data_IF_214167900715
#
_entry.id   IF_214167900715
#
_cell.length_a   1.000
_cell.length_b   1.000
_cell.length_c   1.000
_cell.angle_alpha   90.00
_cell.angle_beta   90.00
_cell.angle_gamma   90.00
#
_symmetry.space_group_name_H-M   'P 1'
#
loop_
_entity.id
_entity.type
_entity.pdbx_description
1 polymer ?
#
# COMPACT_ATOMS: atom_id res chain seq x y z
N UNK A 1 6.33 29.23 5.64
CA UNK A 1 5.69 28.13 6.57
C UNK A 1 7.08 28.33 7.47
N UNK A 2 6.86 27.66 8.66
CA UNK A 2 7.74 27.74 9.58
C UNK A 2 7.86 28.67 10.26
N UNK A 3 8.38 28.59 11.92
CA UNK A 3 8.21 29.45 12.93
C UNK A 3 8.38 30.99 12.73
N UNK A 4 9.09 31.27 11.86
CA UNK A 4 9.50 32.84 11.39
C UNK A 4 9.14 33.11 9.75
N UNK A 5 8.08 32.22 9.32
CA UNK A 5 6.89 32.23 8.23
C UNK A 5 8.04 32.38 6.89
N UNK A 6 9.30 32.14 6.85
CA UNK A 6 10.73 32.16 6.25
C UNK A 6 11.45 31.31 5.17
N UNK A 7 10.32 30.13 5.24
CA UNK A 7 10.45 28.85 5.04
C UNK A 7 9.53 28.80 3.58
N UNK A 8 10.35 28.36 2.41
CA UNK A 8 9.39 27.59 1.05
C UNK A 8 8.68 25.90 1.56
N UNK A 9 9.36 25.58 2.08
CA UNK A 9 8.60 23.97 2.43
C UNK A 9 8.94 23.71 4.10
N UNK A 10 7.40 22.86 4.10
CA UNK A 10 7.53 22.72 5.45
C UNK A 10 8.30 21.51 6.22
N UNK A 11 8.63 20.92 7.12
CA UNK A 11 9.72 19.92 7.39
C UNK A 11 8.16 18.58 7.69
N UNK A 12 8.81 17.66 6.93
CA UNK A 12 7.80 16.63 6.97
C UNK A 12 7.41 15.59 8.34
N UNK A 13 6.01 15.71 8.98
CA UNK A 13 5.79 15.17 10.35
C UNK A 13 5.60 13.35 9.97
N UNK A 14 5.76 13.05 11.05
CA UNK A 14 5.64 11.38 11.11
C UNK A 14 4.59 10.71 11.34
N UNK A 15 2.93 11.72 11.42
CA UNK A 15 1.58 11.25 11.51
C UNK A 15 1.16 9.85 10.56
N UNK A 16 2.21 9.98 9.38
CA UNK A 16 2.36 8.54 8.64
C UNK A 16 2.65 7.26 9.51
N UNK A 17 3.29 7.50 10.18
CA UNK A 17 3.98 6.09 10.83
C UNK A 17 2.34 4.83 11.52
N UNK A 18 1.35 5.81 11.79
CA UNK A 18 0.23 5.34 12.53
C UNK A 18 -0.61 4.31 11.76
N UNK A 19 0.22 4.41 10.21
CA UNK A 19 -1.00 3.39 9.12
C UNK A 19 -0.42 2.04 9.72
N UNK A 20 0.78 1.54 10.76
CA UNK A 20 1.41 0.23 11.13
C UNK A 20 0.41 -0.33 11.94
N UNK A 21 -0.41 0.49 12.67
CA UNK A 21 -1.44 -0.39 13.98
C UNK A 21 -2.30 -1.00 13.05
N UNK A 22 -3.48 -0.40 11.90
CA UNK A 22 -4.13 -0.97 11.24
C UNK A 22 -3.96 -2.06 10.39
N UNK A 23 -2.00 -2.34 9.89
CA UNK A 23 -1.66 -3.58 9.37
C UNK A 23 -1.90 -4.60 10.18
N UNK A 24 -1.07 -4.27 11.04
CA UNK A 24 -0.42 -5.08 12.03
C UNK A 24 -2.28 -6.08 12.46
N UNK A 25 -3.03 -5.32 13.34
CA UNK A 25 -4.50 -5.60 13.21
C UNK A 25 -5.48 -6.48 12.22
N UNK A 26 -4.85 -6.16 10.53
CA UNK A 26 -5.23 -7.24 9.75
C UNK A 26 -4.58 -8.29 9.42
N UNK A 27 -3.35 -8.27 9.61
CA UNK A 27 -1.90 -9.09 9.25
C UNK A 27 -2.59 -10.02 10.69
N UNK A 28 -2.74 -9.91 12.01
CA UNK A 28 -3.20 -10.76 12.84
C UNK A 28 -4.24 -11.79 12.57
N UNK A 29 -5.06 -10.73 12.38
CA UNK A 29 -6.55 -10.77 12.20
C UNK A 29 -6.60 -12.40 10.73
N UNK A 30 -6.21 -12.06 9.65
CA UNK A 30 -5.73 -12.64 8.46
C UNK A 30 -4.39 -13.88 8.65
N UNK A 31 -3.71 -14.10 9.87
CA UNK A 31 -2.56 -15.13 10.18
C UNK A 31 -2.78 -16.01 9.57
N UNK A 32 -3.90 -16.97 9.24
CA UNK A 32 -3.99 -18.24 8.84
C UNK A 32 -4.47 -18.37 7.10
N UNK A 33 -4.54 -17.16 6.91
CA UNK A 33 -4.82 -17.30 5.46
C UNK A 33 -3.22 -16.84 4.14
N UNK A 34 -3.48 -16.82 2.96
CA UNK A 34 -2.11 -17.01 2.17
C UNK A 34 -2.36 -16.18 1.48
N UNK A 35 -2.66 -14.88 1.47
CA UNK A 35 -2.92 -13.45 0.74
C UNK A 35 -3.42 -12.64 1.89
N UNK A 36 -3.00 -11.07 1.79
CA UNK A 36 -2.99 -10.03 2.63
C UNK A 36 -3.22 -8.78 1.37
N UNK A 37 -4.59 -8.98 1.44
CA UNK A 37 -5.17 -7.78 0.59
C UNK A 37 -5.71 -6.35 0.59
N UNK A 38 -4.13 -6.50 1.34
CA UNK A 38 -4.01 -4.90 1.74
C UNK A 38 -3.47 -3.57 1.04
N UNK A 39 -4.08 -2.50 0.79
CA UNK A 39 -3.53 -1.66 0.02
C UNK A 39 -3.82 -0.36 0.87
N UNK A 40 -2.49 0.19 0.39
CA UNK A 40 -2.27 1.63 1.10
C UNK A 40 -1.80 2.37 -0.21
N UNK A 41 -2.95 3.52 -0.12
CA UNK A 41 -2.94 4.58 -1.38
C UNK A 41 -2.25 5.85 -0.33
N UNK A 42 -1.57 6.26 -1.07
CA UNK A 42 -0.59 7.61 -0.28
C UNK A 42 -0.25 8.66 -1.67
N UNK A 43 -0.98 10.08 -0.89
CA UNK A 43 -0.83 11.39 -1.82
C UNK A 43 -0.23 12.35 -1.40
N UNK A 44 0.14 13.21 -1.99
CA UNK A 44 0.79 14.61 -1.50
C UNK A 44 2.61 14.88 -1.50
N UNK A 45 2.50 15.98 -1.27
CA UNK A 45 4.59 16.25 -1.75
C UNK A 45 5.40 15.47 -0.70
N UNK A 46 5.13 14.72 0.35
CA UNK A 46 5.63 13.78 1.28
C UNK A 46 5.67 12.08 0.80
N UNK A 47 5.41 11.77 -0.56
CA UNK A 47 5.58 10.53 -1.16
C UNK A 47 6.03 10.81 -2.58
N UNK A 48 6.44 12.33 -3.04
CA UNK A 48 7.11 11.97 -4.35
C UNK A 48 7.89 10.44 -4.69
N UNK A 49 7.74 10.60 -6.03
CA UNK A 49 8.88 9.45 -6.85
C UNK A 49 9.21 10.38 -8.14
N UNK A 50 8.69 11.01 -8.01
CA UNK A 50 9.93 12.02 -9.58
C UNK A 50 9.72 13.30 -8.51
N UNK A 51 10.91 14.27 -9.20
CA UNK A 51 11.21 15.73 -9.13
C UNK A 51 9.97 16.53 -10.26
N UNK A 52 9.83 17.31 -8.68
CA UNK A 52 8.25 18.01 -9.46
C UNK A 52 8.71 19.75 -9.33
N UNK A 53 8.10 20.78 -9.96
CA UNK A 53 8.67 22.25 -10.13
C UNK A 53 6.93 22.50 -10.08
N UNK A 54 7.16 23.19 -8.81
CA UNK A 54 5.80 24.18 -8.13
C UNK A 54 6.22 25.99 -8.74
N UNK A 55 4.84 26.53 -9.65
CA UNK A 55 5.06 27.84 -9.64
C UNK A 55 3.76 28.69 -8.58
N UNK A 56 5.29 28.96 -7.72
CA UNK A 56 3.82 30.57 -7.09
C UNK A 56 3.23 31.68 -7.67
N UNK A 57 2.53 32.20 -7.07
CA UNK A 57 1.82 33.19 -7.24
C UNK A 57 2.75 34.87 -7.55
N UNK A 58 3.80 34.48 -6.95
CA UNK A 58 5.00 35.42 -7.31
C UNK A 58 6.05 35.06 -8.38
N UNK A 59 5.25 34.17 -9.44
CA UNK A 59 6.09 33.82 -10.45
C UNK A 59 7.18 32.56 -10.21
N UNK A 60 7.96 32.87 -8.91
CA UNK A 60 9.04 31.97 -8.79
C UNK A 60 8.91 30.51 -8.78
N UNK A 61 9.77 29.98 -9.31
CA UNK A 61 9.59 27.64 -9.46
C UNK A 61 10.39 27.69 -8.35
N UNK A 62 9.61 26.52 -7.68
CA UNK A 62 10.22 25.92 -6.51
C UNK A 62 10.52 24.44 -7.08
N UNK A 63 11.31 24.18 -7.15
CA UNK A 63 11.48 22.68 -7.34
C UNK A 63 11.84 21.77 -6.15
N UNK A 64 11.01 20.72 -5.94
CA UNK A 64 10.11 19.25 -5.07
C UNK A 64 11.49 18.50 -5.50
N UNK A 65 12.61 17.90 -4.67
CA UNK A 65 13.32 16.77 -4.83
C UNK A 65 13.30 15.64 -4.65
N UNK A 66 12.27 14.57 -5.07
CA UNK A 66 11.84 13.94 -4.09
C UNK A 66 12.47 13.02 -3.28
N UNK A 67 14.04 13.29 -3.63
CA UNK A 67 14.86 11.93 -3.04
C UNK A 67 15.39 13.38 -1.69
N UNK A 68 14.74 13.86 -1.05
CA UNK A 68 15.07 15.29 0.10
C UNK A 68 14.20 14.29 1.11
N UNK A 69 15.54 14.13 2.67
CA UNK A 69 14.68 13.48 3.39
C UNK A 69 14.04 14.90 4.05
N UNK A 70 13.93 15.95 3.74
CA UNK A 70 13.17 16.69 3.94
C UNK A 70 11.93 16.57 4.56
N UNK A 71 11.37 16.70 3.19
CA UNK A 71 10.24 15.94 2.39
C UNK A 71 9.25 14.47 2.36
N UNK A 72 10.49 13.91 1.82
CA UNK A 72 9.90 12.35 1.33
C UNK A 72 9.42 11.52 2.82
N UNK A 73 8.52 10.43 3.08
CA UNK A 73 8.24 10.13 4.15
C UNK A 73 7.81 8.29 3.48
N UNK A 74 8.18 8.92 2.33
CA UNK A 74 7.67 7.12 2.20
C UNK A 74 8.90 6.24 2.50
N UNK A 75 9.86 6.16 2.84
CA UNK A 75 10.72 5.29 3.65
C UNK A 75 10.50 4.93 4.79
N UNK A 76 9.33 5.87 5.49
CA UNK A 76 8.85 5.17 7.05
C UNK A 76 7.74 3.86 6.38
N UNK A 77 7.45 3.80 5.79
CA UNK A 77 6.52 2.59 5.44
C UNK A 77 6.84 1.90 4.36
N UNK A 78 8.15 1.56 3.97
CA UNK A 78 8.66 0.20 3.36
C UNK A 78 8.70 -0.83 4.36
N UNK A 79 8.47 -0.63 5.28
CA UNK A 79 9.10 -2.14 6.32
C UNK A 79 7.65 -2.69 6.27
N UNK A 80 6.71 -2.26 5.72
CA UNK A 80 5.52 -2.69 5.88
C UNK A 80 4.93 -3.73 4.64
N UNK A 81 5.93 -3.14 3.56
CA UNK A 81 5.85 -4.43 2.27
C UNK A 81 7.54 -5.05 2.34
N UNK A 82 8.33 -5.29 3.44
CA UNK A 82 9.84 -5.09 3.11
C UNK A 82 10.54 -5.20 2.20
N UNK A 83 10.46 -3.87 1.60
CA UNK A 83 11.02 -3.28 1.13
C UNK A 83 10.79 -3.85 -0.16
N UNK A 84 9.92 -4.49 -0.95
CA UNK A 84 9.28 -5.23 -1.49
C UNK A 84 8.64 -4.06 -2.68
N UNK A 85 8.84 -3.53 -4.09
CA UNK A 85 8.09 -3.00 -4.90
C UNK A 85 7.42 -1.76 -4.46
N UNK A 86 6.64 -0.91 -4.53
CA UNK A 86 6.07 0.14 -4.73
C UNK A 86 4.87 -0.23 -6.25
N UNK A 87 3.64 0.33 -6.09
CA UNK A 87 3.06 0.42 -7.25
C UNK A 87 2.75 -1.05 -7.50
N UNK A 88 2.81 -2.13 -7.04
CA UNK A 88 2.86 -3.36 -7.19
C UNK A 88 1.38 -4.11 -6.02
N UNK A 89 0.76 -5.32 -6.74
CA UNK A 89 0.06 -6.18 -6.19
C UNK A 89 0.85 -7.46 -5.59
N UNK A 90 0.62 -6.94 -4.05
CA UNK A 90 1.43 -8.02 -3.39
C UNK A 90 0.55 -8.41 -2.28
N UNK A 91 -0.71 -8.84 -2.86
CA UNK A 91 -1.41 -9.40 -2.53
C UNK A 91 -1.20 -11.07 -1.84
N UNK A 92 -0.66 -12.04 -2.65
CA UNK A 92 -0.35 -13.30 -2.61
C UNK A 92 1.13 -13.10 -1.52
N UNK A 93 1.01 -13.90 -0.51
CA UNK A 93 1.60 -14.00 0.60
C UNK A 93 2.87 -14.56 0.12
N UNK A 94 4.30 -14.68 0.42
CA UNK A 94 5.54 -14.87 0.05
C UNK A 94 6.20 -16.21 1.21
N UNK A 95 6.69 -16.91 1.06
CA UNK A 95 7.16 -17.57 1.51
C UNK A 95 8.88 -17.16 1.64
N UNK A 96 9.41 -17.36 2.81
CA UNK A 96 10.91 -17.20 2.72
C UNK A 96 11.58 -18.48 3.56
N UNK A 97 12.32 -19.11 2.83
CA UNK A 97 13.36 -19.94 3.80
C UNK A 97 14.75 -19.32 4.41
N UNK A 98 14.59 -19.55 5.94
CA UNK A 98 16.00 -19.53 6.34
C UNK A 98 16.28 -20.70 7.47
N UNK A 99 17.63 -21.47 6.66
CA UNK A 99 17.62 -22.60 7.32
C UNK A 99 16.50 -23.64 7.24
N UNK A 100 16.20 -24.22 8.64
CA UNK A 100 14.98 -25.05 8.37
C UNK A 100 13.40 -24.67 8.87
N UNK A 101 13.44 -23.32 8.83
CA UNK A 101 12.38 -22.95 9.02
C UNK A 101 11.81 -21.75 7.75
N UNK A 102 10.49 -22.17 7.15
CA UNK A 102 9.96 -21.39 6.23
C UNK A 102 9.31 -20.65 7.00
N UNK A 103 8.97 -19.29 6.58
CA UNK A 103 7.95 -18.06 7.19
C UNK A 103 7.76 -17.23 6.14
N UNK A 104 5.92 -17.18 6.39
CA UNK A 104 5.53 -16.38 5.89
C UNK A 104 5.12 -15.23 5.66
N UNK A 105 5.33 -14.31 4.59
CA UNK A 105 5.49 -12.52 4.80
C UNK A 105 4.22 -11.96 4.21
N UNK A 106 3.53 -11.15 4.95
CA UNK A 106 2.34 -11.04 4.78
C UNK A 106 2.49 -9.25 4.17
N UNK A 107 2.78 -8.86 2.97
CA UNK A 107 3.37 -7.38 2.45
C UNK A 107 2.43 -6.92 2.14
N UNK A 108 1.93 -5.34 2.51
CA UNK A 108 0.93 -4.20 1.83
C UNK A 108 1.48 -4.34 0.89
N UNK A 109 0.42 -3.90 -0.31
CA UNK A 109 0.66 -3.30 -1.54
C UNK A 109 0.50 -1.74 -1.78
N UNK A 110 1.53 -0.87 -1.62
CA UNK A 110 1.55 0.40 -1.29
C UNK A 110 1.46 0.97 -2.32
N UNK A 111 0.99 1.55 -2.75
CA UNK A 111 0.58 3.07 -4.18
C UNK A 111 0.58 4.34 -3.81
N UNK A 112 1.51 5.04 -4.47
CA UNK A 112 1.98 6.29 -4.38
C UNK A 112 1.53 7.02 -5.68
N UNK A 113 0.80 8.46 -5.25
CA UNK A 113 0.84 9.38 -6.79
C UNK A 113 2.05 10.22 -6.82
N UNK A 114 3.27 9.55 -7.33
CA UNK A 114 4.38 9.85 -7.27
C UNK A 114 4.69 11.48 -7.65
N UNK A 115 4.02 11.91 -8.39
CA UNK A 115 4.13 13.48 -9.07
C UNK A 115 3.14 14.24 -7.75
N UNK A 116 2.42 13.92 -6.64
CA UNK A 116 2.06 14.70 -5.30
C UNK A 116 0.55 15.19 -5.92
N UNK A 117 0.01 14.76 -6.86
CA UNK A 117 -1.18 15.17 -7.30
C UNK A 117 -2.46 14.13 -6.22
N UNK A 118 -3.85 14.02 -6.40
CA UNK A 118 -4.96 13.39 -6.06
C UNK A 118 -4.85 12.32 -6.29
N UNK A 119 -5.23 11.69 -6.23
CA UNK A 119 -5.76 9.88 -6.82
C UNK A 119 -6.82 9.98 -8.07
N UNK A 120 -6.50 9.88 -8.72
CA UNK A 120 -7.68 9.38 -10.08
C UNK A 120 -8.58 7.96 -8.78
N UNK A 121 -10.06 8.38 -9.18
CA UNK A 121 -11.03 7.35 -8.56
C UNK A 121 -10.70 6.02 -9.89
N UNK A 122 -10.93 6.23 -11.02
CA UNK A 122 -11.01 5.10 -11.58
C UNK A 122 -9.51 3.75 -11.32
N UNK A 123 -8.45 4.77 -11.44
CA UNK A 123 -7.35 3.81 -11.01
C UNK A 123 -7.56 3.22 -9.85
N UNK A 124 -7.44 4.37 -8.59
CA UNK A 124 -8.08 3.12 -7.58
C UNK A 124 -9.01 1.87 -7.55
N UNK A 125 -9.93 2.27 -8.07
CA UNK A 125 -11.07 1.12 -8.48
C UNK A 125 -10.32 0.03 -8.95
N UNK A 126 -9.36 0.30 -10.22
CA UNK A 126 -8.72 -0.78 -10.94
C UNK A 126 -7.93 -1.55 -9.79
N UNK A 127 -6.92 -0.99 -9.32
CA UNK A 127 -6.44 -1.31 -8.49
C UNK A 127 -7.08 -2.33 -7.41
N UNK A 128 -8.36 -1.82 -6.79
CA UNK A 128 -8.51 -2.15 -5.74
C UNK A 128 -9.36 -3.86 -6.25
N UNK A 129 -10.09 -3.88 -7.48
CA UNK A 129 -10.71 -4.63 -8.11
C UNK A 129 -9.37 -5.63 -8.57
N UNK A 130 -8.06 -5.12 -8.87
CA UNK A 130 -7.10 -6.63 -9.46
C UNK A 130 -6.61 -7.40 -8.11
N UNK A 131 -6.39 -6.72 -7.29
CA UNK A 131 -5.96 -6.74 -5.69
C UNK A 131 -7.22 -7.97 -4.87
N UNK A 132 -8.46 -7.93 -5.15
CA UNK A 132 -9.81 -8.43 -4.68
C UNK A 132 -9.71 -9.67 -5.32
N UNK A 133 -9.49 -9.80 -6.79
CA UNK A 133 -9.30 -11.32 -7.85
C UNK A 133 -8.00 -11.35 -7.61
N UNK A 134 -6.97 -11.42 -7.23
CA UNK A 134 -6.09 -11.69 -6.59
C UNK A 134 -6.24 -12.36 -5.57
N UNK A 135 -6.97 -12.18 -4.88
CA UNK A 135 -7.36 -12.47 -3.24
C UNK A 135 -8.52 -13.86 -3.74
N UNK A 136 -9.48 -13.83 -4.54
CA UNK A 136 -10.32 -14.59 -4.97
C UNK A 136 -9.62 -15.72 -5.50
N UNK A 137 -9.10 -15.69 -6.35
CA UNK A 137 -7.49 -16.52 -7.36
C UNK A 137 -6.87 -17.57 -5.69
N UNK A 138 -6.60 -17.10 -4.87
CA UNK A 138 -6.12 -17.70 -3.33
C UNK A 138 -6.90 -18.84 -2.91
N UNK A 139 -8.07 -17.81 -2.75
CA UNK A 139 -9.03 -18.43 -2.12
C UNK A 139 -10.29 -19.52 -2.79
N UNK A 140 -9.80 -19.46 -4.29
CA UNK A 140 -9.87 -20.65 -5.27
C UNK A 140 -10.63 -21.67 -4.94
N UNK A 141 -9.56 -22.67 -4.14
CA UNK A 141 -10.04 -24.32 -3.52
C UNK A 141 -11.22 -23.87 -2.30
N UNK A 142 -11.42 -23.27 -1.74
CA UNK A 142 -12.01 -22.86 -0.83
C UNK A 142 -13.36 -22.76 -1.52
N UNK A 143 -12.84 -21.90 -2.30
CA UNK A 143 -14.87 -21.22 -3.31
C UNK A 143 -15.58 -22.52 -4.25
N UNK A 144 -14.49 -23.50 -4.59
CA UNK A 144 -14.66 -24.61 -5.53
C UNK A 144 -16.29 -24.75 -5.57
N UNK A 145 -16.61 -25.49 -4.64
CA UNK A 145 -18.17 -26.05 -4.37
C UNK A 145 -19.40 -25.10 -4.44
N UNK A 146 -18.99 -23.88 -4.35
CA UNK A 146 -19.86 -22.93 -4.50
C UNK A 146 -20.21 -22.23 -6.04
N UNK A 147 -19.30 -22.31 -6.67
CA UNK A 147 -18.82 -22.05 -7.89
C UNK A 147 -19.70 -23.28 -8.67
N UNK A 148 -19.01 -24.18 -8.56
CA UNK A 148 -20.25 -25.68 -9.71
C UNK A 148 -21.23 -25.73 -9.09
N UNK A 149 -21.70 -25.49 -8.20
CA UNK A 149 -23.24 -25.38 -7.56
C UNK A 149 -23.49 -27.10 -7.13
N UNK A 150 -22.19 -27.82 -6.13
CA UNK A 150 -22.53 -28.60 -5.47
C UNK A 150 -22.79 -28.07 -4.01
N UNK A 151 -24.33 -27.69 -3.88
CA UNK A 151 -24.98 -27.55 -2.86
C UNK A 151 -25.28 -29.08 -2.04
N UNK A 152 -24.46 -29.14 -1.15
CA UNK A 152 -24.78 -30.58 0.10
C UNK A 152 -26.25 -30.52 0.25
N UNK A 153 -26.75 -31.49 -0.86
CA UNK A 153 -28.00 -31.88 -0.70
C UNK A 153 -27.92 -33.07 0.38
N UNK A 154 -27.75 -32.73 2.02
CA UNK A 154 -28.04 -33.97 2.63
C UNK A 154 -29.68 -33.82 2.76
N UNK A 155 -30.32 -34.26 2.04
CA UNK A 155 -31.89 -34.90 2.57
C UNK A 155 -31.38 -35.50 3.80
N UNK A 156 -31.80 -35.20 4.95
CA UNK A 156 -32.09 -35.62 6.08
C UNK A 156 -33.35 -36.27 6.00
N UNK A 157 -33.18 -37.61 6.14
CA UNK A 157 -34.30 -38.58 6.48
C UNK A 157 -34.60 -38.62 8.00
#
# INVERSE_FOLDING_TARGET
>A
MGKYSNQDLMQAGNAIERAYKNIAEMANFMLKELHFPYILFLEGSNFLTQTISVKRPDGRVVTLEYNSGVLNRLDKLTAANYGMPINQNLCQNKFVQYRDRIIMLQAISIYTQGDGQKWNLNKMFEIMLEVARTSLKVLGSSLFNQIIGKNNVKKSD
#
